data_IF_940287788307
#
_entry.id   IF_940287788307
#
_cell.length_a   1.000
_cell.length_b   1.000
_cell.length_c   1.000
_cell.angle_alpha   90.00
_cell.angle_beta   90.00
_cell.angle_gamma   90.00
#
_symmetry.space_group_name_H-M   'P 1'
#
loop_
_entity.id
_entity.type
_entity.pdbx_description
1 polymer ?
#
# COMPACT_ATOMS: atom_id res chain seq x y z
N UNK A 1 -36.77 -17.77 -11.27
CA UNK A 1 -35.42 -18.72 -12.07
C UNK A 1 -34.19 -17.79 -11.85
N UNK A 2 -33.18 -18.02 -11.07
CA UNK A 2 -31.75 -17.92 -10.82
C UNK A 2 -31.85 -16.48 -11.95
N UNK A 3 -31.38 -15.39 -11.80
CA UNK A 3 -30.68 -14.49 -11.58
C UNK A 3 -29.22 -15.24 -11.49
N UNK A 4 -28.38 -15.28 -12.73
CA UNK A 4 -27.09 -16.50 -12.31
C UNK A 4 -26.52 -15.34 -11.32
N UNK A 5 -25.81 -15.52 -9.65
CA UNK A 5 -25.09 -14.65 -9.13
C UNK A 5 -24.02 -14.60 -10.07
N UNK A 6 -23.57 -13.21 -10.43
CA UNK A 6 -22.74 -12.88 -11.44
C UNK A 6 -21.67 -12.90 -10.26
N UNK A 7 -21.00 -13.67 -10.26
CA UNK A 7 -19.80 -14.15 -8.57
C UNK A 7 -18.94 -12.65 -8.83
N UNK A 8 -19.00 -11.90 -8.21
CA UNK A 8 -18.28 -10.58 -7.82
C UNK A 8 -16.88 -11.04 -7.92
N UNK A 9 -16.25 -11.13 -8.94
CA UNK A 9 -14.77 -10.76 -9.13
C UNK A 9 -13.92 -9.48 -8.30
N UNK A 10 -12.97 -9.23 -8.20
CA UNK A 10 -11.95 -8.32 -7.66
C UNK A 10 -10.57 -8.45 -7.97
N UNK A 11 -10.19 -7.92 -9.03
CA UNK A 11 -8.62 -8.00 -9.41
C UNK A 11 -7.80 -6.38 -8.52
N UNK A 12 -6.60 -6.77 -8.27
CA UNK A 12 -5.85 -5.95 -7.35
C UNK A 12 -4.51 -5.70 -7.87
N UNK A 13 -3.67 -4.62 -8.56
CA UNK A 13 -2.45 -4.41 -8.76
C UNK A 13 -1.29 -4.08 -7.72
N UNK A 14 -0.72 -4.70 -7.23
CA UNK A 14 -0.09 -4.40 -5.98
C UNK A 14 1.29 -4.07 -6.44
N UNK A 15 1.58 -2.27 -6.98
CA UNK A 15 3.04 -2.04 -7.40
C UNK A 15 3.84 -1.82 -6.47
N UNK A 16 3.60 -1.34 -5.12
CA UNK A 16 4.46 -0.92 -3.86
C UNK A 16 4.82 -2.20 -2.94
N UNK A 17 5.92 -1.91 -2.47
CA UNK A 17 6.09 -2.92 -1.22
C UNK A 17 6.59 -2.68 -0.43
N UNK A 18 6.42 -1.26 0.38
CA UNK A 18 6.30 -0.81 1.99
C UNK A 18 5.36 -1.37 2.41
N UNK A 19 5.61 -1.26 4.00
CA UNK A 19 4.43 -1.29 4.88
C UNK A 19 2.79 -0.60 4.87
N UNK A 20 2.84 0.63 4.64
CA UNK A 20 2.16 1.64 4.65
C UNK A 20 1.03 1.69 3.09
N UNK A 21 1.41 1.47 2.19
CA UNK A 21 0.89 1.01 0.83
C UNK A 21 0.78 -0.69 0.76
N UNK A 22 1.20 -1.64 1.82
CA UNK A 22 0.90 -2.86 1.71
C UNK A 22 -0.91 -3.32 2.91
N UNK A 23 -0.87 -2.54 3.60
CA UNK A 23 -2.14 -2.37 4.06
C UNK A 23 -3.46 -2.29 3.83
N UNK A 24 -3.81 -1.31 2.63
CA UNK A 24 -4.68 -1.01 1.65
C UNK A 24 -5.60 -2.27 1.05
N UNK A 25 -4.55 -2.88 0.34
CA UNK A 25 -4.90 -3.66 -0.22
C UNK A 25 -5.20 -5.46 -0.22
N UNK A 26 -4.38 -5.51 0.91
CA UNK A 26 -4.54 -6.98 1.46
C UNK A 26 -6.30 -6.53 2.43
N UNK A 27 -6.67 -5.80 3.38
CA UNK A 27 -7.34 -5.25 3.75
C UNK A 27 -8.53 -5.28 2.78
N UNK A 28 -8.69 -4.92 1.89
CA UNK A 28 -9.98 -4.49 0.62
C UNK A 28 -10.16 -6.12 0.07
N UNK A 29 -8.82 -6.94 -0.19
CA UNK A 29 -9.14 -8.30 -0.63
C UNK A 29 -9.32 -9.08 0.33
N UNK A 30 -8.96 -9.34 1.59
CA UNK A 30 -9.60 -9.70 2.45
C UNK A 30 -11.31 -9.59 3.04
N UNK A 31 -11.85 -8.20 3.16
CA UNK A 31 -12.69 -7.94 3.22
C UNK A 31 -13.79 -8.66 2.08
N UNK A 32 -13.00 -8.24 0.52
CA UNK A 32 -13.86 -8.59 -0.09
C UNK A 32 -14.13 -10.51 -0.69
N UNK A 33 -13.50 -10.71 -0.32
CA UNK A 33 -13.16 -12.54 -0.08
C UNK A 33 -14.01 -12.66 0.58
N UNK A 34 -14.41 -12.64 2.21
CA UNK A 34 -15.27 -12.47 2.77
C UNK A 34 -16.48 -11.93 2.66
N UNK A 35 -16.40 -11.18 1.81
CA UNK A 35 -17.80 -11.02 0.91
C UNK A 35 -18.69 -12.04 0.13
N UNK A 36 -17.91 -13.04 -0.37
CA UNK A 36 -18.04 -13.92 -1.21
C UNK A 36 -17.58 -13.69 -2.37
N UNK A 37 -16.66 -12.57 -2.85
CA UNK A 37 -15.83 -12.63 -4.25
C UNK A 37 -15.02 -12.95 -4.53
N UNK A 38 -14.61 -13.26 -5.87
CA UNK A 38 -13.41 -14.26 -5.78
C UNK A 38 -12.25 -12.99 -6.36
N UNK A 39 -11.41 -13.18 -5.49
CA UNK A 39 -9.96 -11.99 -5.62
C UNK A 39 -9.14 -12.48 -6.08
N UNK A 40 -8.04 -11.35 -7.06
CA UNK A 40 -7.12 -11.91 -7.56
C UNK A 40 -6.17 -11.16 -7.20
N UNK A 41 -5.17 -11.12 -6.98
CA UNK A 41 -3.85 -9.70 -6.78
C UNK A 41 -3.09 -10.34 -7.65
N UNK A 42 -2.42 -9.15 -8.48
CA UNK A 42 -1.56 -9.42 -9.46
C UNK A 42 -0.36 -8.46 -8.59
N UNK A 43 0.85 -9.07 -7.76
CA UNK A 43 2.22 -8.61 -7.44
C UNK A 43 2.99 -8.33 -8.74
N UNK A 44 3.77 -7.04 -8.76
CA UNK A 44 4.67 -6.61 -9.63
C UNK A 44 5.78 -5.45 -9.51
N UNK A 45 6.67 -4.83 -9.72
CA UNK A 45 7.87 -4.37 -9.66
C UNK A 45 7.86 -4.46 -7.97
N UNK A 46 7.68 -3.50 -7.15
CA UNK A 46 8.31 -3.34 -5.85
C UNK A 46 7.12 -4.67 -4.24
N UNK A 47 6.21 -4.56 -5.37
CA UNK A 47 4.86 -5.35 -4.28
C UNK A 47 5.35 -6.63 -4.17
N UNK A 48 6.11 -6.98 -5.00
CA UNK A 48 7.34 -8.77 -4.81
C UNK A 48 7.70 -8.45 -4.15
N UNK A 49 8.12 -7.83 -2.97
CA UNK A 49 8.98 -7.97 -2.10
C UNK A 49 7.57 -8.29 -0.83
N UNK A 50 6.63 -7.94 -1.26
CA UNK A 50 5.27 -8.42 -0.03
C UNK A 50 5.54 -10.42 -0.27
N UNK A 51 5.70 -10.85 -1.49
CA UNK A 51 5.49 -12.00 -1.44
C UNK A 51 6.96 -13.19 -0.72
N UNK A 52 7.80 -12.48 0.01
CA UNK A 52 8.77 -12.88 0.57
C UNK A 52 8.28 -13.66 1.92
N UNK A 53 8.99 -15.00 2.49
CA UNK A 53 8.39 -15.63 3.54
C UNK A 53 9.06 -14.59 4.84
N UNK A 54 10.37 -14.48 4.86
CA UNK A 54 10.54 -12.79 5.99
C UNK A 54 10.56 -12.11 5.31
N UNK A 55 9.12 -11.65 6.22
CA UNK A 55 9.31 -9.48 5.80
C UNK A 55 9.68 -9.03 6.70
N UNK A 56 10.47 -7.85 6.13
CA UNK A 56 11.37 -6.52 7.04
C UNK A 56 10.68 -5.24 5.90
N UNK A 57 9.74 -4.90 6.16
CA UNK A 57 8.74 -3.52 5.34
C UNK A 57 9.17 -2.38 6.24
N UNK A 58 9.42 -1.65 5.80
CA UNK A 58 9.44 -0.30 6.59
C UNK A 58 8.36 0.34 5.81
N UNK A 59 8.02 1.94 6.45
CA UNK A 59 7.58 2.87 5.73
C UNK A 59 8.04 4.07 5.28
N UNK A 60 7.71 3.76 3.93
CA UNK A 60 8.62 5.12 3.07
C UNK A 60 7.80 6.06 3.45
N UNK A 61 9.62 6.67 3.78
CA UNK A 61 10.21 8.04 4.90
C UNK A 61 9.63 9.43 3.02
N UNK A 62 9.90 8.61 2.08
CA UNK A 62 9.63 9.59 0.47
C UNK A 62 8.94 9.17 0.19
N UNK A 63 7.57 10.38 0.19
CA UNK A 63 6.42 10.72 -0.35
C UNK A 63 5.15 9.79 0.08
N UNK A 64 5.01 10.43 1.39
CA UNK A 64 4.37 9.54 2.72
C UNK A 64 3.53 11.06 3.03
N UNK A 65 2.79 11.78 2.52
CA UNK A 65 2.80 12.75 3.02
C UNK A 65 1.68 13.07 4.31
N UNK A 66 1.28 12.12 5.17
CA UNK A 66 0.88 11.99 6.39
C UNK A 66 1.73 11.50 7.46
N UNK A 67 2.80 11.67 6.73
CA UNK A 67 4.35 10.92 8.12
C UNK A 67 4.83 12.82 8.07
N UNK A 68 4.64 12.90 9.48
CA UNK A 68 4.60 13.97 10.16
C UNK A 68 6.32 13.82 10.63
N UNK A 69 7.56 14.48 10.32
CA UNK A 69 8.96 14.31 10.69
C UNK A 69 9.36 14.94 12.03
N UNK A 70 9.15 14.28 13.39
CA UNK A 70 9.58 15.14 14.42
C UNK A 70 11.12 15.49 14.51
N UNK A 71 11.51 16.74 13.44
CA UNK A 71 12.16 17.55 13.98
C UNK A 71 12.98 18.49 14.66
N UNK A 72 12.90 17.95 15.89
CA UNK A 72 12.89 19.16 17.07
C UNK A 72 12.06 20.20 17.20
N UNK A 73 10.67 20.08 16.89
CA UNK A 73 9.24 21.28 17.22
C UNK A 73 9.31 21.90 16.08
N UNK A 74 10.03 22.27 14.90
CA UNK A 74 9.89 22.82 14.09
C UNK A 74 8.93 22.03 12.93
N UNK A 75 8.24 22.22 12.45
CA UNK A 75 7.59 21.71 11.19
C UNK A 75 7.93 21.84 9.54
N UNK A 76 9.40 21.14 9.57
CA UNK A 76 9.94 21.41 8.24
C UNK A 76 9.37 20.44 7.38
N UNK A 77 8.34 20.55 5.64
CA UNK A 77 8.44 19.63 4.94
C UNK A 77 9.92 19.44 4.08
N UNK A 78 10.20 18.52 4.06
CA UNK A 78 11.32 18.30 3.03
C UNK A 78 12.17 18.94 1.87
N UNK A 79 11.12 20.04 1.35
CA UNK A 79 11.73 20.83 0.05
C UNK A 79 12.50 21.94 0.21
N UNK A 80 12.91 22.58 1.66
CA UNK A 80 13.41 23.66 2.46
C UNK A 80 14.76 23.29 2.68
N UNK A 81 15.54 21.63 2.57
CA UNK A 81 16.90 21.68 3.18
C UNK A 81 17.70 21.94 1.97
N UNK A 82 17.10 20.62 0.83
CA UNK A 82 17.68 20.93 -0.57
C UNK A 82 18.43 22.35 -0.95
N UNK A 83 16.94 23.15 -0.70
CA UNK A 83 17.33 24.87 -0.80
C UNK A 83 17.90 25.50 0.00
N UNK A 84 18.55 24.98 0.66
CA UNK A 84 19.46 25.84 1.87
C UNK A 84 20.45 25.48 1.59
N UNK A 85 21.34 24.36 0.72
CA UNK A 85 22.87 24.43 0.54
C UNK A 85 23.32 25.22 -0.78
N UNK A 86 24.23 25.80 -0.29
CA UNK A 86 24.79 26.27 -1.57
C UNK A 86 25.48 26.12 -2.80
#
# INVERSE_FOLDING_TARGET
MSAEANAKSMSIIVTKGTLDWAYPPFILATTAAAMGLEVTMFFTFYGLTLLKKDLNLKISTLGNPAMEMPMMGMHMALPNIVSALP
#
